data_IF_805215620791
#
_entry.id   IF_805215620791
#
_cell.length_a   1.000
_cell.length_b   1.000
_cell.length_c   1.000
_cell.angle_alpha   90.00
_cell.angle_beta   90.00
_cell.angle_gamma   90.00
#
_symmetry.space_group_name_H-M   'P 1'
#
loop_
_entity.id
_entity.type
_entity.pdbx_description
1 polymer ?
#
# COMPACT_ATOMS: atom_id res chain seq x y z
N UNK A 1 19.92 -17.58 -7.25
CA UNK A 1 18.54 -16.67 -7.15
C UNK A 1 18.63 -14.95 -6.78
N UNK A 2 17.39 -14.98 -7.59
CA UNK A 2 17.34 -13.37 -7.50
C UNK A 2 17.41 -12.32 -5.62
N UNK A 3 16.35 -13.09 -4.71
CA UNK A 3 16.69 -13.03 -3.75
C UNK A 3 18.12 -12.71 -3.30
N UNK A 4 19.34 -13.80 -3.44
CA UNK A 4 20.75 -13.29 -3.01
C UNK A 4 21.06 -12.15 -4.06
N UNK A 5 20.70 -11.76 -4.80
CA UNK A 5 21.21 -10.20 -5.17
C UNK A 5 20.75 -8.99 -4.65
N UNK A 6 19.25 -9.10 -4.30
CA UNK A 6 18.40 -8.36 -3.98
C UNK A 6 17.14 -9.03 -3.00
N UNK A 7 17.50 -8.83 -1.51
CA UNK A 7 16.83 -9.06 -0.82
C UNK A 7 15.34 -8.98 -0.97
N UNK A 8 14.40 -8.18 -2.18
CA UNK A 8 13.26 -7.40 -2.00
C UNK A 8 12.63 -8.94 -2.68
N UNK A 9 13.24 -9.69 -3.91
CA UNK A 9 12.70 -10.13 -4.24
C UNK A 9 12.50 -11.73 -3.86
N UNK A 10 12.71 -11.98 -2.71
CA UNK A 10 12.03 -12.68 -1.88
C UNK A 10 10.47 -12.58 -1.12
N UNK A 11 10.34 -11.56 -1.69
CA UNK A 11 8.69 -11.09 -1.11
C UNK A 11 7.77 -10.29 -2.40
N UNK A 12 8.39 -10.82 -3.72
CA UNK A 12 7.62 -10.76 -4.67
C UNK A 12 6.57 -11.83 -5.11
N UNK A 13 5.35 -11.40 -5.28
CA UNK A 13 4.21 -12.25 -5.27
C UNK A 13 4.54 -13.39 -6.98
N UNK A 14 5.71 -13.87 -7.34
CA UNK A 14 6.20 -14.14 -8.66
C UNK A 14 5.64 -15.95 -8.82
N UNK A 15 5.67 -16.39 -8.04
CA UNK A 15 4.95 -17.92 -8.16
C UNK A 15 3.63 -17.54 -8.14
N UNK A 16 2.72 -16.91 -7.69
CA UNK A 16 1.43 -16.84 -8.41
C UNK A 16 1.13 -16.17 -9.59
N UNK A 17 2.01 -15.60 -9.72
CA UNK A 17 1.43 -14.99 -11.01
C UNK A 17 2.27 -15.72 -12.23
N UNK A 18 3.24 -16.79 -11.76
CA UNK A 18 3.47 -17.89 -12.74
C UNK A 18 2.37 -18.67 -12.88
N UNK A 19 1.53 -19.22 -11.93
CA UNK A 19 0.60 -19.91 -11.49
C UNK A 19 -0.74 -19.23 -12.32
N UNK A 20 -0.96 -18.28 -12.45
CA UNK A 20 -1.61 -17.99 -13.27
C UNK A 20 -1.70 -17.39 -15.19
N UNK A 21 -0.55 -17.72 -15.78
CA UNK A 21 0.30 -18.30 -16.63
C UNK A 21 0.67 -19.64 -16.95
N UNK A 22 0.47 -20.29 -16.15
CA UNK A 22 0.56 -21.88 -16.12
C UNK A 22 0.72 -22.45 -17.73
N UNK A 23 0.26 -22.29 -18.10
CA UNK A 23 0.16 -22.56 -19.84
C UNK A 23 1.33 -21.81 -20.70
N UNK A 24 1.43 -20.93 -19.97
CA UNK A 24 2.52 -20.36 -21.28
C UNK A 24 3.77 -20.42 -20.49
N UNK A 25 4.19 -20.79 -19.57
CA UNK A 25 5.02 -20.56 -18.36
C UNK A 25 5.22 -22.87 -19.06
N UNK A 26 4.29 -23.48 -19.63
CA UNK A 26 5.20 -24.53 -19.78
C UNK A 26 4.74 -24.72 -21.38
N UNK A 27 4.60 -23.79 -22.10
CA UNK A 27 4.80 -23.92 -23.66
C UNK A 27 6.10 -23.25 -23.84
N UNK A 28 6.41 -22.22 -22.84
CA UNK A 28 8.10 -21.73 -23.06
C UNK A 28 9.34 -22.82 -22.69
N UNK A 29 8.59 -23.67 -21.89
CA UNK A 29 9.61 -24.83 -21.47
C UNK A 29 9.38 -25.63 -22.58
N UNK A 30 8.17 -26.14 -23.39
CA UNK A 30 8.51 -27.00 -24.40
C UNK A 30 9.15 -26.02 -25.86
N UNK A 31 8.94 -25.07 -26.27
CA UNK A 31 9.84 -24.48 -26.81
C UNK A 31 11.24 -24.39 -26.99
N UNK A 32 11.55 -24.16 -25.69
CA UNK A 32 12.98 -24.18 -24.93
C UNK A 32 13.36 -25.99 -25.81
N UNK A 33 13.20 -26.73 -25.62
CA UNK A 33 13.25 -27.99 -25.41
C UNK A 33 13.60 -28.20 -26.58
N UNK A 34 12.36 -27.70 -27.35
CA UNK A 34 12.41 -28.26 -29.20
C UNK A 34 13.45 -27.43 -29.74
N UNK A 35 13.86 -26.39 -29.36
CA UNK A 35 15.11 -25.01 -30.01
C UNK A 35 15.91 -26.03 -29.27
N UNK A 36 16.24 -26.67 -28.53
CA UNK A 36 17.45 -26.93 -27.77
C UNK A 36 18.15 -25.34 -27.44
N UNK A 37 17.45 -24.74 -26.80
CA UNK A 37 17.74 -23.17 -26.17
C UNK A 37 17.09 -23.19 -25.48
N UNK A 38 17.22 -22.08 -24.60
CA UNK A 38 16.57 -21.76 -23.17
C UNK A 38 16.18 -20.14 -23.26
N UNK A 39 16.57 -19.63 -24.37
CA UNK A 39 16.07 -18.40 -24.80
C UNK A 39 14.45 -17.98 -24.81
N UNK A 40 13.90 -18.58 -24.98
CA UNK A 40 12.01 -18.23 -24.38
C UNK A 40 11.97 -18.47 -23.72
N UNK A 41 11.92 -19.28 -22.83
CA UNK A 41 12.05 -19.41 -21.46
C UNK A 41 12.81 -17.94 -20.38
N UNK A 42 14.15 -17.84 -20.51
CA UNK A 42 14.43 -16.98 -20.04
C UNK A 42 13.57 -15.49 -20.48
N UNK A 43 13.17 -15.36 -21.86
CA UNK A 43 12.22 -14.17 -22.20
C UNK A 43 10.73 -13.80 -21.04
N UNK A 44 10.42 -15.54 -21.14
CA UNK A 44 9.20 -15.63 -20.40
C UNK A 44 9.37 -15.24 -19.02
N UNK A 45 10.34 -16.04 -17.99
CA UNK A 45 10.97 -15.51 -16.94
C UNK A 45 11.01 -14.16 -16.65
N UNK A 46 11.71 -13.31 -17.15
CA UNK A 46 11.85 -11.61 -17.31
C UNK A 46 10.84 -11.12 -17.81
N UNK A 47 10.01 -11.71 -18.40
CA UNK A 47 8.44 -10.81 -18.50
C UNK A 47 7.71 -11.09 -17.17
N UNK A 48 7.94 -12.15 -16.81
CA UNK A 48 6.71 -12.25 -15.25
C UNK A 48 7.43 -11.66 -14.53
N UNK A 49 8.66 -12.04 -13.89
CA UNK A 49 9.19 -10.61 -13.43
C UNK A 49 9.13 -8.95 -13.43
N UNK A 50 9.18 -8.68 -14.82
CA UNK A 50 8.35 -7.03 -14.77
C UNK A 50 6.93 -6.98 -15.02
N UNK A 51 6.12 -7.88 -15.01
CA UNK A 51 4.55 -7.80 -14.78
C UNK A 51 4.42 -7.92 -13.26
N UNK A 52 5.28 -8.73 -12.56
CA UNK A 52 5.23 -8.99 -10.74
C UNK A 52 5.28 -7.30 -10.47
N UNK A 53 6.76 -7.02 -10.82
CA UNK A 53 7.16 -5.31 -10.37
C UNK A 53 6.33 -4.31 -10.62
N UNK A 54 5.88 -4.38 -11.76
CA UNK A 54 5.16 -3.15 -12.59
C UNK A 54 2.95 -3.81 -11.29
N UNK A 55 2.66 -4.29 -11.29
CA UNK A 55 1.89 -4.79 -10.43
C UNK A 55 1.68 -4.12 -9.10
N UNK A 56 3.17 -4.39 -8.46
CA UNK A 56 3.10 -4.07 -7.12
C UNK A 56 3.43 -2.26 -6.81
N UNK A 57 4.37 -1.97 -7.29
CA UNK A 57 4.53 -0.37 -7.95
C UNK A 57 3.04 0.19 -8.58
N UNK A 58 2.22 -0.47 -9.10
CA UNK A 58 0.91 0.36 -9.21
C UNK A 58 -0.15 -0.15 -7.51
N UNK A 59 0.01 -0.99 -7.08
CA UNK A 59 -0.90 -1.09 -5.92
C UNK A 59 -0.10 -0.06 -5.04
N UNK A 60 1.01 0.49 -5.10
CA UNK A 60 1.55 2.00 -4.03
C UNK A 60 1.31 2.85 -4.49
N UNK A 61 1.13 2.99 -6.05
CA UNK A 61 0.68 4.70 -6.31
C UNK A 61 -1.05 4.47 -6.11
N UNK A 62 -1.91 2.87 -6.20
CA UNK A 62 -3.24 3.37 -5.55
C UNK A 62 -3.12 3.81 -4.25
N UNK A 63 -2.07 2.99 -3.47
CA UNK A 63 -2.22 3.33 -1.95
C UNK A 63 -2.07 4.89 -1.62
N UNK A 64 -0.77 5.47 -2.29
CA UNK A 64 -0.48 6.62 -1.72
C UNK A 64 -1.59 7.58 -2.16
N UNK A 65 -1.99 7.59 -3.58
CA UNK A 65 -2.83 8.20 -3.80
C UNK A 65 -4.78 8.23 -3.27
N UNK A 66 -4.73 7.07 -2.24
CA UNK A 66 -5.83 7.01 -1.67
C UNK A 66 -5.66 7.70 -0.12
N UNK A 67 -4.46 7.70 0.12
CA UNK A 67 -3.63 8.42 1.45
C UNK A 67 -3.81 9.55 1.14
N UNK A 68 -3.71 10.37 0.20
CA UNK A 68 -3.71 11.50 -0.41
C UNK A 68 -5.01 12.34 0.06
N UNK A 69 -6.48 11.53 -0.49
CA UNK A 69 -7.25 11.67 -0.35
C UNK A 69 -7.56 12.14 0.66
N UNK A 70 -7.66 10.91 1.41
CA UNK A 70 -8.10 10.88 2.68
C UNK A 70 -7.94 12.28 3.53
N UNK A 71 -6.28 12.34 3.54
CA UNK A 71 -5.59 13.70 4.08
C UNK A 71 -6.03 15.00 3.50
N UNK A 72 -6.29 14.74 2.68
CA UNK A 72 -7.28 16.58 1.95
C UNK A 72 -8.45 16.42 2.69
N UNK A 73 -9.07 15.47 2.59
CA UNK A 73 -11.20 15.17 3.39
C UNK A 73 -10.63 15.56 5.02
N UNK A 74 -9.69 15.19 5.39
CA UNK A 74 -9.59 15.39 7.16
C UNK A 74 -8.65 16.31 7.00
N UNK A 75 -7.99 17.29 6.68
CA UNK A 75 -7.42 18.67 6.60
C UNK A 75 -8.54 19.71 6.17
N UNK A 76 -9.67 19.33 5.20
CA UNK A 76 -10.50 20.25 5.05
C UNK A 76 -11.98 20.37 5.62
N UNK A 77 -12.06 19.21 6.55
CA UNK A 77 -12.72 19.86 7.67
C UNK A 77 -12.64 20.22 9.26
N UNK A 78 -11.33 20.06 9.46
CA UNK A 78 -10.53 20.64 10.01
C UNK A 78 -9.93 22.05 10.02
N UNK A 79 -10.61 22.81 11.12
CA UNK A 79 -10.59 24.17 11.40
C UNK A 79 -8.88 24.15 12.17
N UNK A 80 -7.87 25.33 11.71
CA UNK A 80 -6.62 25.46 12.77
C UNK A 80 -7.03 25.76 14.24
N UNK A 81 -5.92 25.40 14.78
CA UNK A 81 -5.93 25.93 16.30
C UNK A 81 -7.15 24.73 17.30
N UNK A 82 -8.56 24.28 16.37
CA UNK A 82 -9.22 24.00 17.14
C UNK A 82 -9.05 22.08 17.65
N UNK A 83 -9.15 21.88 18.60
CA UNK A 83 -9.13 20.55 19.35
C UNK A 83 -10.63 19.72 19.02
N UNK A 84 -10.41 18.46 18.21
CA UNK A 84 -11.53 17.81 17.45
C UNK A 84 -10.98 16.25 18.51
N UNK A 85 -12.52 16.10 19.20
CA UNK A 85 -12.44 14.57 19.73
C UNK A 85 -12.79 13.86 18.06
N UNK A 86 -12.44 12.44 18.73
CA UNK A 86 -12.85 11.22 17.66
C UNK A 86 -14.38 11.22 17.61
N UNK A 87 -15.04 11.66 18.17
CA UNK A 87 -16.42 11.27 17.44
C UNK A 87 -16.98 12.45 16.60
N UNK A 88 -16.51 13.87 17.18
CA UNK A 88 -16.76 14.77 15.91
C UNK A 88 -16.16 14.63 14.61
N UNK A 89 -14.79 14.21 14.48
CA UNK A 89 -14.31 13.94 13.56
C UNK A 89 -15.36 12.61 12.59
N UNK A 90 -15.38 11.88 13.04
CA UNK A 90 -16.29 10.80 13.00
C UNK A 90 -17.87 11.10 12.03
N UNK A 91 -18.55 12.04 12.22
CA UNK A 91 -19.42 13.06 12.33
C UNK A 91 -18.99 13.71 11.00
N UNK A 92 -17.85 14.42 11.61
CA UNK A 92 -18.03 15.36 9.92
C UNK A 92 -17.50 14.20 8.78
N UNK A 93 -16.74 13.71 9.20
CA UNK A 93 -16.25 12.61 7.84
C UNK A 93 -17.54 11.75 7.26
N UNK A 94 -18.04 11.50 8.19
CA UNK A 94 -19.41 10.59 7.30
C UNK A 94 -19.11 9.09 8.22
N UNK A 95 -18.17 8.74 8.88
CA UNK A 95 -17.68 7.64 9.13
C UNK A 95 -18.36 7.08 10.15
N UNK A 96 -18.35 5.55 10.09
CA UNK A 96 -19.15 4.59 11.00
C UNK A 96 -18.53 3.67 11.96
N UNK A 97 -16.81 3.95 11.45
CA UNK A 97 -15.99 3.35 12.36
C UNK A 97 -14.56 4.24 12.49
N UNK A 98 -14.50 4.30 13.82
CA UNK A 98 -13.07 4.39 14.35
C UNK A 98 -11.65 4.10 13.88
N UNK A 99 -12.04 2.41 14.15
CA UNK A 99 -10.33 2.28 13.40
C UNK A 99 -10.44 3.12 11.90
N UNK A 100 -11.57 2.57 11.05
CA UNK A 100 -11.53 3.52 9.89
C UNK A 100 -10.71 5.05 9.81
N UNK A 101 -11.53 5.63 10.52
CA UNK A 101 -10.98 7.17 10.96
C UNK A 101 -9.59 6.88 11.43
N UNK A 102 -8.80 6.01 12.67
CA UNK A 102 -7.44 6.02 13.22
C UNK A 102 -6.49 5.62 11.80
N UNK A 103 -6.93 4.36 11.03
CA UNK A 103 -6.05 3.73 10.29
C UNK A 103 -5.80 4.81 8.75
N UNK A 104 -6.92 5.26 8.24
CA UNK A 104 -7.32 6.12 6.78
C UNK A 104 -6.75 7.18 6.88
N UNK A 105 -7.19 7.97 8.08
CA UNK A 105 -7.09 9.47 8.45
C UNK A 105 -6.03 9.92 9.20
N UNK A 106 -6.20 9.61 10.74
CA UNK A 106 -5.63 10.21 11.66
C UNK A 106 -4.14 9.91 11.80
N UNK A 107 -3.88 8.36 11.76
CA UNK A 107 -2.35 7.85 11.21
C UNK A 107 -1.28 8.31 10.34
N UNK A 108 -2.05 8.58 9.10
CA UNK A 108 -1.48 9.18 8.43
C UNK A 108 -1.15 10.50 8.31
N UNK A 109 -2.04 11.36 8.82
CA UNK A 109 -1.96 12.87 8.84
C UNK A 109 -0.87 13.00 9.89
N UNK A 110 -0.49 12.13 10.76
CA UNK A 110 0.06 12.28 12.22
C UNK A 110 1.77 12.03 11.51
N UNK A 111 1.54 11.51 11.04
CA UNK A 111 3.04 10.81 10.11
C UNK A 111 3.90 11.52 9.08
N UNK A 112 2.75 12.54 9.09
CA UNK A 112 3.11 13.62 7.58
C UNK A 112 3.22 14.58 8.66
N UNK A 113 3.00 14.98 9.64
CA UNK A 113 3.26 16.05 10.88
C UNK A 113 2.05 17.31 10.68
N UNK A 114 0.73 16.33 9.76
CA UNK A 114 -0.27 17.53 9.47
C UNK A 114 -0.99 17.65 10.93
N UNK A 115 -1.01 16.88 11.57
CA UNK A 115 -1.95 16.58 13.38
C UNK A 115 -1.06 16.08 13.68
N UNK A 116 -2.00 16.84 15.17
CA UNK A 116 -1.04 16.82 16.75
C UNK A 116 -2.02 16.15 17.63
N UNK A 117 -1.65 15.25 18.65
CA UNK A 117 -1.75 14.77 19.58
C UNK A 117 -2.10 15.72 20.53
N UNK A 118 -2.83 15.80 21.91
CA UNK A 118 -3.29 16.60 23.04
C UNK A 118 -2.38 16.02 23.87
N UNK A 119 -2.47 14.48 23.82
CA UNK A 119 -2.01 13.76 25.06
C UNK A 119 -0.80 12.74 24.07
N UNK A 120 0.52 13.09 23.57
CA UNK A 120 1.01 12.07 22.81
C UNK A 120 1.92 10.52 23.29
N UNK A 121 1.95 10.83 24.89
CA UNK A 121 2.67 10.16 25.39
C UNK A 121 1.52 8.78 25.91
N UNK A 122 0.33 9.40 25.82
CA UNK A 122 -1.00 7.83 25.88
C UNK A 122 -1.93 7.91 24.59
N UNK A 123 -1.39 7.59 23.58
CA UNK A 123 -2.75 8.02 22.13
C UNK A 123 -3.62 7.37 22.18
N UNK A 124 -4.06 6.36 23.34
CA UNK A 124 -5.23 5.64 23.29
C UNK A 124 -5.74 6.02 24.15
N UNK A 125 -5.75 7.49 24.83
CA UNK A 125 -6.39 7.44 25.89
C UNK A 125 -7.85 8.04 25.30
N UNK A 126 -9.16 7.71 26.09
CA UNK A 126 -10.68 7.91 26.06
C UNK A 126 -10.72 9.35 25.81
N UNK A 127 -9.91 10.53 26.24
CA UNK A 127 -9.87 11.93 26.10
C UNK A 127 -8.80 12.60 24.62
N UNK A 128 -8.59 11.40 24.07
CA UNK A 128 -8.03 12.01 23.09
C UNK A 128 -8.50 12.99 22.31
N UNK A 129 -7.99 14.32 21.98
CA UNK A 129 -8.02 15.43 21.06
C UNK A 129 -7.72 15.50 19.83
N UNK A 130 -7.43 15.83 18.63
CA UNK A 130 -6.60 15.55 17.52
C UNK A 130 -6.65 17.61 16.92
N UNK A 131 -5.49 18.06 16.64
CA UNK A 131 -5.48 19.46 16.42
C UNK A 131 -5.29 19.57 14.80
N UNK A 132 -5.19 20.10 13.83
CA UNK A 132 -4.50 20.49 12.82
C UNK A 132 -3.25 21.68 13.05
N UNK A 133 -2.12 21.26 12.28
CA UNK A 133 -1.10 22.19 12.67
C UNK A 133 -1.44 23.48 11.47
#
# INVERSE_FOLDING_TARGET
>A
LLGKWKPLFYWLPLESLIEKHQGDYYQAISDSHRDGKSNTFIVFMLKMINLTLEQVLSAVDVQENNHSIYLKKLLQVMEKGRWYTAQELLHLLNLKSREALRRNYLHPAMQNGLVDYEFPKTPTSRNQRYQRK
#
